data_IF_750651221759
#
_entry.id   IF_750651221759
#
_cell.length_a   1.000
_cell.length_b   1.000
_cell.length_c   1.000
_cell.angle_alpha   90.00
_cell.angle_beta   90.00
_cell.angle_gamma   90.00
#
_symmetry.space_group_name_H-M   'P 1'
#
loop_
_entity.id
_entity.type
_entity.pdbx_description
1 polymer ?
#
# COMPACT_ATOMS: atom_id res chain seq x y z
N UNK A 1 26.79 4.29 -4.90
CA UNK A 1 26.01 2.83 -5.67
C UNK A 1 26.26 1.89 -4.68
N UNK A 2 25.70 1.88 -3.89
CA UNK A 2 25.40 0.47 -2.72
C UNK A 2 24.00 -0.16 -2.52
N UNK A 3 23.18 -0.23 -3.72
CA UNK A 3 21.68 -1.11 -3.05
C UNK A 3 22.51 -2.67 -3.38
N UNK A 4 22.89 -3.22 -2.23
CA UNK A 4 22.50 -4.39 -1.64
C UNK A 4 20.98 -5.10 -1.94
N UNK A 5 20.83 -5.04 -3.75
CA UNK A 5 19.17 -5.42 -3.98
C UNK A 5 19.50 -6.57 -4.34
N UNK A 6 18.71 -8.04 -4.12
CA UNK A 6 18.91 -8.99 -4.43
C UNK A 6 18.40 -8.88 -6.17
N UNK A 7 17.35 -8.59 -6.48
CA UNK A 7 17.03 -8.33 -7.75
C UNK A 7 16.75 -6.93 -8.27
N UNK A 8 17.97 -6.22 -8.95
CA UNK A 8 17.50 -4.55 -9.50
C UNK A 8 16.87 -4.93 -11.14
N UNK A 9 15.66 -3.89 -11.23
CA UNK A 9 14.44 -3.75 -12.24
C UNK A 9 14.85 -2.54 -12.27
N UNK A 10 15.67 -2.03 -13.72
CA UNK A 10 15.88 -0.55 -14.21
C UNK A 10 15.19 -0.21 -15.64
N UNK A 11 15.17 1.17 -15.84
CA UNK A 11 15.08 1.34 -17.25
C UNK A 11 13.52 1.12 -17.17
N UNK A 12 13.69 0.57 -18.78
CA UNK A 12 11.83 -0.11 -18.80
C UNK A 12 11.89 -1.67 -18.86
N UNK A 13 12.27 -2.17 -17.74
CA UNK A 13 12.49 -3.61 -18.09
C UNK A 13 10.87 -3.61 -16.83
N UNK A 14 10.40 -5.14 -17.89
CA UNK A 14 9.37 -6.09 -17.11
C UNK A 14 9.07 -6.85 -16.70
N UNK A 15 10.39 -7.76 -15.84
CA UNK A 15 10.51 -9.18 -15.16
C UNK A 15 9.72 -9.80 -14.91
N UNK A 16 9.06 -10.55 -15.32
CA UNK A 16 8.40 -11.64 -14.08
C UNK A 16 8.87 -12.24 -12.79
N UNK A 17 8.76 -11.68 -11.81
CA UNK A 17 9.44 -12.53 -10.47
C UNK A 17 8.07 -13.20 -10.08
N UNK A 18 8.35 -14.73 -10.04
CA UNK A 18 6.99 -15.70 -9.68
C UNK A 18 8.10 -16.85 -8.75
N UNK A 19 7.56 -17.13 -7.49
CA UNK A 19 7.71 -18.33 -6.95
C UNK A 19 9.39 -18.13 -6.84
N UNK A 20 10.06 -17.24 -6.36
CA UNK A 20 11.24 -16.69 -5.74
C UNK A 20 11.20 -16.80 -4.42
N UNK A 21 12.65 -17.37 -3.90
CA UNK A 21 13.17 -16.96 -2.52
C UNK A 21 14.10 -15.78 -2.60
N UNK A 22 13.85 -14.68 -1.77
CA UNK A 22 14.36 -13.49 -1.98
C UNK A 22 14.55 -13.15 -0.67
N UNK A 23 16.19 -13.32 -0.09
CA UNK A 23 16.17 -13.17 1.05
C UNK A 23 17.71 -12.63 1.45
N UNK A 24 17.94 -12.26 2.77
CA UNK A 24 19.38 -12.15 3.14
C UNK A 24 20.10 -10.87 2.56
N UNK A 25 19.47 -9.95 1.84
CA UNK A 25 19.86 -8.80 1.24
C UNK A 25 19.67 -7.46 1.95
N UNK A 26 21.21 -6.94 1.67
CA UNK A 26 21.59 -5.96 2.90
C UNK A 26 20.76 -5.10 2.57
N UNK A 27 19.87 -4.55 1.74
CA UNK A 27 18.98 -3.23 1.43
C UNK A 27 17.66 -3.65 1.18
N UNK A 28 17.11 -4.38 -0.19
CA UNK A 28 16.20 -4.39 -0.46
C UNK A 28 15.93 -5.67 -1.53
N UNK A 29 14.91 -6.54 -1.00
CA UNK A 29 14.93 -8.06 -1.75
C UNK A 29 14.51 -7.50 -3.40
N UNK A 30 13.70 -6.86 -3.79
CA UNK A 30 13.87 -6.48 -4.72
C UNK A 30 13.72 -4.65 -4.81
N UNK A 31 14.58 -4.10 -5.81
CA UNK A 31 14.47 -2.43 -5.61
C UNK A 31 14.02 -1.98 -7.20
N UNK A 32 13.12 -1.43 -7.81
CA UNK A 32 12.35 -1.36 -8.91
C UNK A 32 12.77 0.52 -9.09
N UNK A 33 13.27 0.83 -10.00
CA UNK A 33 13.43 1.94 -10.72
C UNK A 33 13.50 2.34 -11.99
N UNK A 34 13.31 3.90 -11.89
CA UNK A 34 12.98 4.14 -13.78
C UNK A 34 11.30 4.19 -13.91
N UNK A 35 11.36 3.15 -15.19
CA UNK A 35 9.69 3.21 -15.91
C UNK A 35 9.73 1.87 -15.85
N UNK A 36 9.97 0.78 -14.69
CA UNK A 36 10.55 -0.88 -14.68
C UNK A 36 9.00 -1.00 -14.25
N UNK A 37 8.35 -2.25 -14.59
CA UNK A 37 6.85 -2.74 -13.96
C UNK A 37 7.23 -4.14 -14.15
N UNK A 38 7.47 -4.64 -12.91
CA UNK A 38 7.78 -5.76 -12.58
C UNK A 38 6.20 -6.20 -12.32
N UNK A 39 6.25 -7.67 -11.94
CA UNK A 39 5.44 -8.59 -11.60
C UNK A 39 5.69 -9.38 -10.93
N UNK A 40 5.22 -9.11 -9.65
CA UNK A 40 5.85 -9.72 -8.58
C UNK A 40 4.66 -10.52 -7.83
N UNK A 41 4.82 -12.27 -8.26
CA UNK A 41 3.89 -13.03 -7.40
C UNK A 41 3.98 -13.60 -6.57
N UNK A 42 3.74 -14.57 -5.75
CA UNK A 42 4.13 -15.83 -5.27
C UNK A 42 5.71 -16.13 -4.64
N UNK A 43 5.91 -15.18 -4.23
CA UNK A 43 7.91 -15.01 -4.13
C UNK A 43 7.63 -15.20 -2.33
N UNK A 44 8.88 -15.41 -1.64
CA UNK A 44 8.66 -15.61 -0.56
C UNK A 44 9.87 -14.69 -0.18
N UNK A 45 9.89 -13.74 1.07
CA UNK A 45 11.08 -12.89 1.27
C UNK A 45 11.09 -12.60 2.59
N UNK A 46 12.79 -13.10 3.25
CA UNK A 46 12.81 -12.94 4.61
C UNK A 46 14.17 -11.94 4.97
N UNK A 47 14.46 -11.93 6.15
CA UNK A 47 15.64 -11.13 6.26
C UNK A 47 16.21 -10.04 5.65
N UNK A 48 15.99 -9.63 4.84
CA UNK A 48 16.41 -7.97 4.12
C UNK A 48 15.86 -6.76 4.42
N UNK A 49 16.95 -6.62 4.47
CA UNK A 49 17.66 -5.30 5.51
C UNK A 49 16.79 -3.82 5.85
N UNK A 50 16.12 -3.06 4.39
CA UNK A 50 15.63 -1.91 4.52
C UNK A 50 14.05 -2.68 4.37
N UNK A 51 13.55 -2.58 2.93
CA UNK A 51 12.26 -3.05 2.09
C UNK A 51 12.54 -4.76 1.64
N UNK A 52 11.31 -5.54 1.50
CA UNK A 52 11.03 -6.53 1.23
C UNK A 52 11.23 -6.12 -0.46
N UNK A 53 10.81 -5.44 -1.17
CA UNK A 53 10.31 -4.67 -2.30
C UNK A 53 10.02 -3.36 -2.05
N UNK A 54 11.21 -2.58 -2.92
CA UNK A 54 11.19 -1.01 -3.08
C UNK A 54 10.35 -0.73 -4.91
N UNK A 55 9.33 -0.35 -5.32
CA UNK A 55 9.04 0.41 -6.25
C UNK A 55 8.38 1.55 -6.64
N UNK A 56 9.74 2.36 -7.50
CA UNK A 56 9.30 3.24 -8.09
C UNK A 56 7.96 2.99 -9.11
N UNK A 57 6.74 3.55 -8.79
CA UNK A 57 5.64 3.70 -9.73
C UNK A 57 5.75 4.55 -10.24
N UNK A 58 5.84 4.11 -11.93
CA UNK A 58 5.86 4.78 -13.24
C UNK A 58 4.73 4.28 -14.26
N UNK A 59 4.02 3.54 -14.01
CA UNK A 59 3.20 2.87 -14.88
C UNK A 59 2.46 1.25 -13.46
N UNK A 60 1.91 0.47 -14.29
CA UNK A 60 1.09 -0.78 -13.67
C UNK A 60 2.23 -1.40 -12.54
N UNK A 61 1.78 -1.41 -11.70
CA UNK A 61 2.56 -2.56 -10.64
C UNK A 61 1.90 -3.69 -10.62
N UNK A 62 2.29 -5.12 -10.08
CA UNK A 62 1.44 -5.69 -10.25
C UNK A 62 2.12 -6.49 -8.59
N UNK A 63 1.17 -6.97 -7.46
CA UNK A 63 2.02 -7.08 -6.55
C UNK A 63 1.32 -8.35 -5.91
N UNK A 64 1.26 -9.24 -5.92
CA UNK A 64 0.63 -10.78 -4.95
C UNK A 64 1.32 -11.68 -4.62
N UNK A 65 0.13 -12.11 -3.61
CA UNK A 65 0.69 -13.81 -3.25
C UNK A 65 1.82 -13.85 -2.20
N UNK A 66 2.36 -12.76 -2.27
CA UNK A 66 3.79 -12.65 -1.51
C UNK A 66 3.76 -13.15 0.13
N UNK A 67 4.67 -13.77 0.26
CA UNK A 67 4.69 -13.78 1.89
C UNK A 67 6.51 -12.92 2.36
N UNK A 68 5.83 -12.18 3.16
CA UNK A 68 7.03 -11.22 3.48
C UNK A 68 7.50 -11.83 5.13
N UNK A 69 8.27 -11.47 5.43
CA UNK A 69 8.66 -11.78 6.82
C UNK A 69 10.06 -11.61 7.12
N UNK A 70 10.37 -10.80 8.38
CA UNK A 70 11.43 -10.81 8.72
C UNK A 70 12.17 -9.46 7.90
N UNK A 71 11.57 -8.56 7.80
CA UNK A 71 12.27 -7.61 6.50
C UNK A 71 12.41 -6.31 7.58
N UNK A 72 13.01 -5.29 7.04
CA UNK A 72 13.03 -4.30 8.12
C UNK A 72 11.68 -3.37 7.75
N UNK A 73 11.30 -3.82 6.55
CA UNK A 73 10.05 -3.15 6.57
C UNK A 73 9.09 -3.97 5.24
N UNK A 74 7.99 -3.40 5.24
CA UNK A 74 7.46 -4.38 3.78
C UNK A 74 7.42 -4.10 1.95
N UNK A 75 6.10 -3.71 1.88
CA UNK A 75 6.42 -3.12 0.32
C UNK A 75 6.22 -1.78 0.30
N UNK A 76 7.39 -0.89 -0.04
CA UNK A 76 7.23 0.00 -0.23
C UNK A 76 7.60 1.12 -2.26
N UNK A 77 5.96 1.72 -1.75
CA UNK A 77 5.59 2.53 -2.95
C UNK A 77 6.41 3.68 -3.11
N UNK A 78 6.44 4.10 -4.17
CA UNK A 78 6.70 5.75 -4.41
C UNK A 78 6.99 6.39 -5.71
N UNK A 79 6.30 7.68 -5.90
CA UNK A 79 5.90 8.19 -7.59
C UNK A 79 4.72 8.30 -8.05
N UNK A 80 4.38 7.83 -9.02
CA UNK A 80 2.98 8.42 -10.22
C UNK A 80 2.53 6.85 -10.14
N UNK A 81 1.46 6.70 -9.58
CA UNK A 81 0.57 5.17 -10.73
C UNK A 81 -0.26 5.27 -11.63
N UNK A 82 -0.23 4.95 -12.81
CA UNK A 82 -0.83 6.04 -14.15
C UNK A 82 -2.08 4.71 -14.63
N UNK A 83 -1.85 3.61 -14.03
CA UNK A 83 -2.22 2.49 -14.76
C UNK A 83 -3.11 1.85 -13.31
N UNK A 84 -4.38 1.32 -13.44
CA UNK A 84 -4.64 0.76 -12.60
C UNK A 84 -3.93 -0.74 -11.63
N UNK A 85 -3.89 -0.38 -10.81
CA UNK A 85 -3.07 -1.16 -9.54
C UNK A 85 -3.97 -1.83 -8.32
N UNK A 86 -3.32 -2.79 -8.33
CA UNK A 86 -3.81 -3.31 -7.27
C UNK A 86 -3.09 -4.18 -6.46
N UNK A 87 -3.35 -3.55 -4.95
CA UNK A 87 -2.62 -4.04 -3.99
C UNK A 87 -3.40 -5.25 -3.05
N UNK A 88 -2.57 -6.59 -2.97
CA UNK A 88 -3.46 -7.63 -2.60
C UNK A 88 -3.29 -7.51 -1.30
N UNK A 89 -3.61 -8.59 -0.37
CA UNK A 89 -3.80 -8.82 1.10
C UNK A 89 -2.83 -9.37 1.02
N UNK A 90 -1.42 -8.57 1.89
CA UNK A 90 -0.69 -9.45 2.56
C UNK A 90 -0.38 -9.44 4.24
N UNK A 91 -1.17 -10.73 4.73
CA UNK A 91 -2.03 -10.15 6.22
C UNK A 91 -0.54 -9.58 7.16
N UNK A 92 0.75 -9.80 6.92
CA UNK A 92 1.70 -9.60 8.29
C UNK A 92 2.65 -8.25 7.73
N UNK A 93 2.36 -7.79 6.33
CA UNK A 93 3.36 -7.05 5.44
C UNK A 93 2.69 -5.65 5.48
N UNK A 94 3.36 -4.40 5.77
CA UNK A 94 2.74 -2.97 5.23
C UNK A 94 3.05 -3.01 3.58
N UNK A 95 1.96 -1.93 3.39
CA UNK A 95 2.72 -1.52 2.16
C UNK A 95 2.79 0.22 2.97
N UNK A 96 4.20 0.74 2.74
CA UNK A 96 4.89 1.63 2.74
C UNK A 96 4.55 3.02 2.08
N UNK A 97 3.79 4.10 1.94
CA UNK A 97 4.06 5.02 0.98
C UNK A 97 5.28 6.06 1.22
N UNK A 98 5.90 6.29 -0.18
CA UNK A 98 6.92 7.42 -0.29
C UNK A 98 6.55 8.50 -1.72
N UNK A 99 5.70 8.87 -1.23
CA UNK A 99 5.42 10.26 -2.08
C UNK A 99 4.23 9.39 -3.41
N UNK A 100 3.48 9.18 -3.30
CA UNK A 100 2.64 8.35 -4.04
C UNK A 100 1.27 9.07 -4.54
N UNK A 101 2.19 9.44 -5.80
CA UNK A 101 0.34 10.28 -6.84
C UNK A 101 -0.67 9.34 -7.55
N UNK A 102 -1.80 8.70 -7.57
CA UNK A 102 -2.69 8.54 -8.34
C UNK A 102 -3.02 9.03 -9.48
N UNK A 103 -2.45 9.13 -10.62
CA UNK A 103 -2.52 10.08 -11.92
C UNK A 103 -4.30 9.80 -12.12
N UNK A 104 -4.91 10.69 -12.87
CA UNK A 104 -5.88 10.85 -13.54
C UNK A 104 -6.36 9.49 -14.38
N UNK A 105 -7.73 9.46 -14.19
CA UNK A 105 -7.94 7.75 -14.80
C UNK A 105 -6.96 6.90 -14.03
N UNK A 106 -6.22 6.29 -13.39
CA UNK A 106 -5.80 5.37 -13.01
C UNK A 106 -6.51 5.19 -11.13
N UNK A 107 -6.67 4.05 -11.62
CA UNK A 107 -7.67 3.18 -10.04
C UNK A 107 -6.67 2.62 -9.40
N UNK A 108 -6.56 3.15 -7.65
CA UNK A 108 -5.36 2.67 -6.93
C UNK A 108 -6.99 1.38 -5.67
N UNK A 109 -6.76 0.36 -5.68
CA UNK A 109 -7.51 -0.90 -5.38
C UNK A 109 -6.97 -1.13 -4.38
N UNK A 110 -7.35 -1.48 -3.14
CA UNK A 110 -6.68 -1.50 -1.99
C UNK A 110 -7.93 -2.73 -1.53
N UNK A 111 -7.31 -4.43 -1.35
CA UNK A 111 -8.24 -4.97 -0.77
C UNK A 111 -8.21 -4.91 0.65
N UNK A 112 -9.19 -5.07 1.54
CA UNK A 112 -9.72 -5.48 2.85
C UNK A 112 -8.25 -6.29 3.46
N UNK A 113 -7.88 -5.43 4.77
CA UNK A 113 -6.73 -6.04 5.74
C UNK A 113 -5.42 -5.45 5.33
N UNK A 114 -5.06 -4.82 4.29
CA UNK A 114 -4.07 -3.92 4.23
C UNK A 114 -3.84 -3.13 4.77
N UNK A 115 -2.15 -3.20 5.41
CA UNK A 115 -1.82 -1.95 6.31
C UNK A 115 -1.64 -1.03 5.35
N UNK A 116 -1.37 0.17 5.28
CA UNK A 116 -0.96 0.90 4.96
C UNK A 116 0.03 2.24 5.85
N UNK A 117 1.24 2.16 5.38
CA UNK A 117 1.84 3.23 6.46
C UNK A 117 2.47 4.21 5.59
N UNK A 118 2.88 5.14 6.41
CA UNK A 118 4.08 6.24 5.32
C UNK A 118 5.55 6.19 6.03
N UNK A 119 6.27 6.06 4.98
CA UNK A 119 7.54 5.95 5.24
C UNK A 119 8.16 6.85 6.09
N UNK A 120 7.41 7.43 5.79
CA UNK A 120 8.04 9.22 6.56
C UNK A 120 7.01 10.03 7.38
N UNK A 121 7.79 11.13 8.78
CA UNK A 121 6.75 12.24 8.63
C UNK A 121 5.72 13.10 7.60
N UNK A 122 6.94 13.10 6.38
CA UNK A 122 5.97 13.32 5.18
C UNK A 122 5.43 12.85 4.22
N UNK A 123 5.07 11.79 4.14
CA UNK A 123 4.51 10.71 3.10
C UNK A 123 3.21 11.61 3.04
N UNK A 124 2.64 11.45 1.91
CA UNK A 124 1.57 11.96 1.43
C UNK A 124 1.23 11.18 0.49
N UNK A 125 -0.39 10.58 -0.19
CA UNK A 125 -1.28 10.04 -1.03
C UNK A 125 -2.08 11.01 -1.43
N UNK A 126 -1.63 11.45 -2.95
CA UNK A 126 -2.41 12.30 -3.43
C UNK A 126 -3.13 11.17 -4.23
N UNK A 127 -4.56 11.78 -4.30
CA UNK A 127 -5.97 10.84 -5.15
C UNK A 127 -6.62 12.51 -5.58
N UNK A 128 -5.99 12.11 -7.29
CA UNK A 128 -7.08 12.76 -8.27
C UNK A 128 -8.60 12.73 -8.06
N UNK A 129 -9.06 13.81 -8.57
CA UNK A 129 -10.51 14.14 -8.15
C UNK A 129 -11.54 12.90 -8.92
N UNK A 130 -10.62 12.61 -10.10
CA UNK A 130 -11.66 11.60 -10.81
C UNK A 130 -11.31 10.22 -10.86
N UNK A 131 -10.53 10.11 -9.67
CA UNK A 131 -9.98 8.39 -9.15
C UNK A 131 -10.67 8.34 -8.20
N UNK A 132 -10.90 6.53 -8.05
CA UNK A 132 -12.09 5.88 -7.06
C UNK A 132 -10.84 5.45 -6.41
N UNK A 133 -10.82 6.25 -5.00
CA UNK A 133 -10.06 4.76 -3.85
C UNK A 133 -11.43 4.13 -3.36
N UNK A 134 -11.28 2.30 -4.18
CA UNK A 134 -11.29 1.90 -3.54
C UNK A 134 -11.48 1.22 -2.28
N UNK A 135 -11.97 1.56 -1.24
CA UNK A 135 -11.55 0.50 -0.32
C UNK A 135 -12.50 -0.40 0.44
N UNK A 136 -12.54 -1.90 0.38
CA UNK A 136 -13.52 -3.04 0.09
C UNK A 136 -13.62 -3.13 1.19
N UNK A 137 -13.77 -2.21 2.35
CA UNK A 137 -13.40 -2.40 3.91
C UNK A 137 -14.88 -3.06 4.38
N UNK A 138 -14.92 -4.63 4.68
CA UNK A 138 -15.98 -5.08 5.16
C UNK A 138 -15.89 -4.94 7.09
N UNK A 139 -16.63 -4.20 7.88
CA UNK A 139 -16.66 -3.85 8.94
C UNK A 139 -17.10 -5.41 9.95
N UNK A 140 -16.29 -5.85 9.62
CA UNK A 140 -16.90 -7.06 11.04
C UNK A 140 -17.96 -6.87 11.77
N UNK A 141 -18.95 -6.86 12.62
CA UNK A 141 -20.11 -6.52 13.15
C UNK A 141 -20.38 -6.15 14.23
N UNK A 142 -19.27 -5.94 14.63
CA UNK A 142 -18.61 -5.65 16.69
C UNK A 142 -18.65 -4.67 17.07
N UNK A 143 -18.53 -3.36 15.89
CA UNK A 143 -18.33 -2.11 16.56
C UNK A 143 -19.46 -1.33 16.01
N UNK A 144 -20.29 -1.35 15.66
CA UNK A 144 -21.26 -0.40 15.20
C UNK A 144 -22.22 -0.08 16.03
N UNK A 145 -22.17 -1.01 16.81
CA UNK A 145 -23.46 -0.85 18.12
C UNK A 145 -23.54 -0.10 19.33
N UNK A 146 -22.34 0.51 19.40
CA UNK A 146 -22.75 1.41 20.95
C UNK A 146 -21.80 2.97 20.36
N UNK A 147 -22.15 3.02 19.59
CA UNK A 147 -21.67 4.77 19.15
C UNK A 147 -23.15 5.25 18.78
N UNK A 148 -24.04 4.30 18.45
CA UNK A 148 -25.32 5.53 17.74
C UNK A 148 -26.01 5.73 19.26
N UNK A 149 -26.29 5.07 20.15
CA UNK A 149 -26.67 4.90 21.47
C UNK A 149 -26.31 6.02 21.93
N UNK A 150 -25.18 5.98 22.48
CA UNK A 150 -24.61 7.44 22.92
C UNK A 150 -24.80 9.07 22.36
N UNK A 151 -25.15 8.62 21.07
CA UNK A 151 -25.37 10.58 20.11
C UNK A 151 -26.84 10.35 20.45
N UNK A 152 -27.74 9.70 20.75
CA UNK A 152 -29.14 10.02 20.69
C UNK A 152 -29.20 10.40 22.21
N UNK A 153 -28.51 10.02 23.08
CA UNK A 153 -28.42 10.47 24.34
C UNK A 153 -28.52 12.07 24.61
N UNK A 154 -27.60 12.25 24.02
CA UNK A 154 -26.63 13.98 23.96
C UNK A 154 -27.52 14.79 23.20
N UNK A 155 -28.65 14.65 22.43
CA UNK A 155 -29.33 15.66 21.57
C UNK A 155 -30.52 15.71 22.37
N UNK A 156 -30.86 14.67 23.12
CA UNK A 156 -32.33 15.43 23.91
C UNK A 156 -31.96 16.23 25.69
N UNK A 157 -30.58 16.19 25.55
CA UNK A 157 -30.13 17.32 26.58
C UNK A 157 -29.95 18.67 26.69
N UNK A 158 -29.93 19.07 25.18
CA UNK A 158 -29.78 20.57 24.91
C UNK A 158 -31.49 21.31 24.74
N UNK A 159 -31.16 22.52 25.17
CA UNK A 159 -32.51 23.38 25.48
C UNK A 159 -33.14 23.83 24.67
N UNK A 160 -34.48 23.34 24.26
CA UNK A 160 -35.05 23.97 23.30
C UNK A 160 -34.98 25.34 22.87
N UNK A 161 -34.79 26.36 21.89
CA UNK A 161 -34.85 27.35 21.70
C UNK A 161 -36.16 27.98 20.89
N UNK A 162 -36.99 28.66 21.86
CA UNK A 162 -38.08 29.38 20.82
C UNK A 162 -38.38 30.67 20.50
N UNK A 163 -38.44 30.49 19.39
CA UNK A 163 -38.65 31.59 18.77
C UNK A 163 -39.79 32.35 18.61
N UNK A 164 -40.20 34.11 19.33
CA UNK A 164 -41.58 34.31 19.08
C UNK A 164 -41.17 34.94 17.31
#
# INVERSE_FOLDING_TARGET
>A
HSSSAGILCEGASCPTIKRCTIHHNRTYGIYSLGTSTPVITENTFSDNGLFAAFLSCTGKVFISDNTIRDCGGGICLAGVITADTHLNNSPDCPYMLNGLTVAEGATLSIEPGIIIKGKNQCTWLIVNRTTPLISEGSLSSAAAGEEKERASKELDSLPKLRLR
#
